data_IF_332440639167
#
_entry.id   IF_332440639167
#
_cell.length_a   1.000
_cell.length_b   1.000
_cell.length_c   1.000
_cell.angle_alpha   90.00
_cell.angle_beta   90.00
_cell.angle_gamma   90.00
#
_symmetry.space_group_name_H-M   'P 1'
#
loop_
_entity.id
_entity.type
_entity.pdbx_description
1 polymer ?
#
# COMPACT_ATOMS: atom_id res chain seq x y z
N UNK A 1 26.29 -39.31 20.19
CA UNK A 1 25.55 -38.28 19.18
C UNK A 1 24.21 -37.78 19.87
N UNK A 2 24.94 -36.24 20.49
CA UNK A 2 23.81 -35.31 20.63
C UNK A 2 22.49 -35.10 20.11
N UNK A 3 21.29 -35.18 20.48
CA UNK A 3 19.92 -34.95 19.57
C UNK A 3 19.35 -33.45 20.89
N UNK A 4 20.00 -32.35 19.76
CA UNK A 4 19.24 -30.84 20.76
C UNK A 4 17.50 -30.74 20.63
N UNK A 5 16.97 -31.07 21.22
CA UNK A 5 15.26 -30.83 21.08
C UNK A 5 15.35 -29.40 21.75
N UNK A 6 14.34 -28.46 20.95
CA UNK A 6 14.20 -27.79 21.07
C UNK A 6 13.10 -27.21 21.66
N UNK A 7 13.43 -26.71 22.83
CA UNK A 7 11.89 -26.32 23.87
C UNK A 7 10.98 -25.00 23.30
N UNK A 8 9.87 -24.95 22.95
CA UNK A 8 8.83 -23.89 22.77
C UNK A 8 8.12 -23.75 23.90
N UNK A 9 8.12 -22.36 24.84
CA UNK A 9 7.61 -21.85 25.94
C UNK A 9 6.09 -21.82 25.34
N UNK A 10 5.39 -22.11 25.89
CA UNK A 10 3.73 -21.81 26.18
C UNK A 10 3.57 -20.56 26.69
N UNK A 11 3.53 -19.28 26.38
CA UNK A 11 2.66 -18.59 26.58
C UNK A 11 0.86 -18.47 27.37
N UNK A 12 1.23 -18.56 28.39
CA UNK A 12 -0.70 -18.73 28.78
C UNK A 12 -1.38 -17.18 29.06
N UNK A 13 -2.54 -17.25 28.21
CA UNK A 13 -3.26 -15.99 28.08
C UNK A 13 -4.16 -16.10 29.32
N UNK A 14 -3.77 -14.60 30.27
CA UNK A 14 -4.80 -14.52 31.56
C UNK A 14 -5.58 -13.30 30.95
N UNK A 15 -6.62 -14.05 30.57
CA UNK A 15 -8.58 -13.34 30.55
C UNK A 15 -8.41 -12.11 32.09
N UNK A 16 -7.95 -10.63 31.95
CA UNK A 16 -8.44 -9.73 33.17
C UNK A 16 -9.43 -9.32 32.03
N UNK A 17 -10.91 -9.01 32.95
CA UNK A 17 -12.12 -8.69 32.42
C UNK A 17 -12.15 -6.75 33.36
N UNK A 18 -12.58 -6.22 31.96
CA UNK A 18 -12.25 -4.71 32.08
C UNK A 18 -13.83 -4.16 32.89
N UNK A 19 -13.29 -3.64 34.39
CA UNK A 19 -14.52 -2.64 35.43
C UNK A 19 -15.23 -1.66 33.72
N UNK A 20 -16.13 -1.10 33.75
CA UNK A 20 -17.27 -0.55 33.22
C UNK A 20 -17.18 1.06 33.90
N UNK A 21 -16.23 1.87 32.84
CA UNK A 21 -16.35 3.26 33.38
C UNK A 21 -17.19 3.97 32.63
N UNK A 22 -18.04 5.00 33.29
CA UNK A 22 -19.19 5.83 32.80
C UNK A 22 -18.48 6.51 32.29
N UNK A 23 -19.08 7.22 31.07
CA UNK A 23 -18.83 8.13 29.90
C UNK A 23 -19.21 9.62 30.35
N UNK A 24 -18.17 10.02 30.78
CA UNK A 24 -18.16 12.02 30.84
C UNK A 24 -18.10 12.56 29.56
N UNK A 25 -19.55 13.47 29.33
CA UNK A 25 -19.49 14.33 27.87
C UNK A 25 -18.23 14.60 27.45
N UNK A 26 -17.78 13.93 26.20
CA UNK A 26 -17.21 14.38 24.91
C UNK A 26 -16.48 15.65 24.63
N UNK A 27 -15.61 16.26 24.65
CA UNK A 27 -15.34 17.67 24.14
C UNK A 27 -15.36 17.51 22.62
N UNK A 28 -15.98 18.72 22.38
CA UNK A 28 -16.16 18.82 20.79
C UNK A 28 -15.07 18.97 20.26
N UNK A 29 -14.56 17.63 19.68
CA UNK A 29 -13.76 17.75 18.86
C UNK A 29 -13.54 18.26 17.26
N UNK A 30 -12.77 19.48 16.99
CA UNK A 30 -12.41 19.73 15.58
C UNK A 30 -12.59 18.68 14.84
N UNK A 31 -12.42 18.81 14.14
CA UNK A 31 -12.36 17.82 12.63
C UNK A 31 -11.08 17.96 12.58
N UNK A 32 -10.28 16.53 11.76
CA UNK A 32 -8.72 16.49 11.98
C UNK A 32 -8.84 16.86 10.26
N UNK A 33 -7.76 17.80 10.03
CA UNK A 33 -7.67 18.94 8.84
C UNK A 33 -7.05 17.38 8.06
N UNK A 34 -8.05 16.71 7.24
CA UNK A 34 -8.02 15.71 5.91
C UNK A 34 -7.23 16.23 4.67
N UNK A 35 -5.70 16.34 4.64
CA UNK A 35 -5.07 16.62 3.22
C UNK A 35 -5.52 15.72 1.84
N UNK A 36 -6.53 15.51 1.14
CA UNK A 36 -6.70 14.87 0.28
C UNK A 36 -5.67 14.88 -0.80
N UNK A 37 -5.80 13.53 -1.76
CA UNK A 37 -5.16 13.42 -2.83
C UNK A 37 -5.66 14.80 -4.23
N UNK A 38 -6.07 15.88 -3.91
CA UNK A 38 -6.54 17.16 -4.51
C UNK A 38 -5.47 18.13 -4.04
N UNK A 39 -4.95 18.05 -2.71
CA UNK A 39 -3.97 18.71 -1.62
C UNK A 39 -4.43 20.11 -1.89
N UNK A 40 -6.32 20.51 -1.50
CA UNK A 40 -6.81 21.10 -1.24
C UNK A 40 -7.63 21.13 0.33
N UNK A 41 -7.58 21.99 0.99
CA UNK A 41 -7.88 22.00 2.46
C UNK A 41 -9.14 22.13 2.53
N UNK A 42 -10.21 21.23 3.14
CA UNK A 42 -11.39 21.11 3.78
C UNK A 42 -12.35 21.83 2.41
N UNK A 43 -12.16 21.50 1.20
CA UNK A 43 -13.10 21.62 -0.20
C UNK A 43 -13.59 20.20 -0.18
N UNK A 44 -15.09 20.38 -0.21
CA UNK A 44 -15.74 18.95 -0.65
C UNK A 44 -15.67 18.62 -1.72
N UNK A 45 -15.50 17.36 -2.15
CA UNK A 45 -14.88 16.11 -3.12
C UNK A 45 -15.93 16.95 -4.68
N UNK A 46 -17.09 17.06 -4.42
CA UNK A 46 -17.97 18.00 -5.18
C UNK A 46 -17.52 19.64 -6.06
N UNK A 47 -16.79 20.05 -4.99
CA UNK A 47 -16.65 21.78 -5.50
C UNK A 47 -14.74 21.34 -6.04
N UNK A 48 -14.30 20.47 -6.18
CA UNK A 48 -12.79 20.23 -6.81
C UNK A 48 -12.94 20.66 -7.89
N UNK A 49 -12.19 21.03 -8.87
CA UNK A 49 -11.58 21.11 -9.77
C UNK A 49 -11.11 19.85 -10.89
N UNK A 50 -10.90 18.88 -10.16
CA UNK A 50 -10.50 17.45 -10.46
C UNK A 50 -11.38 16.11 -10.24
N UNK A 51 -11.35 15.70 -11.15
CA UNK A 51 -12.06 14.18 -11.04
C UNK A 51 -11.41 13.07 -10.08
N UNK A 52 -11.79 13.25 -8.69
CA UNK A 52 -11.18 12.58 -7.65
C UNK A 52 -12.69 11.86 -7.79
N UNK A 53 -12.16 10.62 -6.88
CA UNK A 53 -13.27 9.29 -6.44
C UNK A 53 -12.64 8.91 -4.74
N UNK A 54 -13.55 9.09 -3.80
CA UNK A 54 -12.82 8.31 -2.56
C UNK A 54 -13.73 7.34 -2.12
N UNK A 55 -13.07 6.38 -1.73
CA UNK A 55 -13.46 4.81 -1.32
C UNK A 55 -13.21 4.43 -0.19
N UNK A 56 -14.67 4.25 0.44
CA UNK A 56 -14.32 3.95 2.11
C UNK A 56 -14.04 2.40 2.01
N UNK A 57 -12.86 1.77 2.65
CA UNK A 57 -12.72 0.73 3.12
C UNK A 57 -13.42 -0.10 4.04
N UNK A 58 -14.37 -1.22 3.53
CA UNK A 58 -15.39 -1.31 4.47
C UNK A 58 -14.74 -2.27 5.80
N UNK A 59 -14.95 -1.76 6.78
CA UNK A 59 -14.44 -2.62 7.80
C UNK A 59 -15.08 -4.12 7.82
N UNK A 60 -16.42 -4.14 7.65
CA UNK A 60 -17.01 -4.98 7.98
C UNK A 60 -17.12 -6.23 6.49
N UNK A 61 -16.63 -5.62 5.33
CA UNK A 61 -16.67 -6.31 3.60
C UNK A 61 -16.61 -7.33 3.84
N UNK A 62 -17.04 -8.54 3.14
CA UNK A 62 -16.94 -9.90 3.35
C UNK A 62 -15.41 -9.73 1.92
N UNK A 63 -15.36 -9.00 1.56
CA UNK A 63 -14.24 -9.15 0.67
C UNK A 63 -12.69 -9.96 1.41
N UNK A 64 -11.86 -10.34 0.19
CA UNK A 64 -10.79 -11.38 1.01
C UNK A 64 -9.95 -10.74 1.69
N UNK A 65 -9.72 -8.85 1.71
CA UNK A 65 -9.45 -8.30 2.67
C UNK A 65 -7.55 -7.93 2.36
N UNK A 66 -7.55 -8.26 1.31
CA UNK A 66 -5.55 -9.05 0.81
C UNK A 66 -5.71 -8.33 -0.51
N UNK A 67 -6.71 -7.95 -1.01
CA UNK A 67 -6.01 -6.99 -2.43
C UNK A 67 -6.73 -6.09 -2.61
N UNK A 68 -6.19 -4.93 -2.92
CA UNK A 68 -6.68 -3.75 -3.19
C UNK A 68 -7.24 -3.63 -4.83
N UNK A 69 -7.46 -4.55 -5.37
CA UNK A 69 -8.15 -4.34 -6.93
C UNK A 69 -9.47 -4.67 -6.50
N UNK A 70 -10.29 -5.71 -5.07
CA UNK A 70 -11.31 -5.51 -4.54
C UNK A 70 -12.05 -4.37 -4.36
N UNK A 71 -11.50 -3.26 -3.55
CA UNK A 71 -12.00 -2.27 -3.25
C UNK A 71 -11.94 -0.84 -4.38
N UNK A 72 -11.21 -0.77 -5.52
CA UNK A 72 -11.16 -0.22 -6.52
C UNK A 72 -11.99 -0.62 -7.49
N UNK A 73 -12.81 -1.58 -7.73
CA UNK A 73 -13.36 -2.03 -8.93
C UNK A 73 -14.46 -0.89 -9.14
N UNK A 74 -15.03 -0.17 -8.80
CA UNK A 74 -16.03 0.61 -9.06
C UNK A 74 -15.63 2.10 -9.32
N UNK A 75 -14.51 2.16 -9.65
CA UNK A 75 -13.71 3.72 -9.56
C UNK A 75 -13.68 3.36 -11.23
N UNK A 76 -14.80 4.73 -11.78
CA UNK A 76 -14.41 5.08 -13.46
C UNK A 76 -13.43 5.91 -13.74
N UNK A 77 -13.22 5.17 -15.19
CA UNK A 77 -11.55 5.88 -15.10
C UNK A 77 -10.17 4.92 -14.76
N UNK A 78 -10.67 4.27 -13.95
CA UNK A 78 -9.77 3.32 -13.60
C UNK A 78 -9.97 1.51 -13.48
N UNK A 79 -8.91 1.13 -13.94
CA UNK A 79 -8.99 -0.43 -14.11
C UNK A 79 -7.97 -1.13 -13.33
N UNK A 80 -8.59 -1.83 -12.40
CA UNK A 80 -7.38 -2.62 -11.24
C UNK A 80 -8.01 -4.28 -11.88
N UNK A 81 -7.28 -5.20 -12.49
CA UNK A 81 -7.46 -6.17 -12.91
C UNK A 81 -6.56 -7.24 -12.18
N UNK A 82 -7.14 -7.87 -11.04
CA UNK A 82 -5.91 -9.09 -10.50
C UNK A 82 -5.77 -9.98 -11.22
N UNK A 83 -4.54 -10.19 -11.80
CA UNK A 83 -3.89 -11.47 -11.95
C UNK A 83 -4.09 -12.74 -11.48
N UNK A 84 -4.20 -12.66 -10.35
CA UNK A 84 -4.10 -14.26 -9.20
C UNK A 84 -3.15 -14.86 -9.56
N UNK A 85 -1.98 -14.14 -10.01
CA UNK A 85 -0.66 -14.30 -9.45
C UNK A 85 0.11 -13.22 -8.81
N UNK A 86 0.49 -13.45 -7.62
CA UNK A 86 0.74 -12.70 -6.55
C UNK A 86 2.20 -12.56 -7.00
N UNK A 87 3.20 -13.60 -7.77
CA UNK A 87 4.13 -13.24 -8.62
C UNK A 87 4.50 -11.63 -9.34
N UNK A 88 3.17 -11.41 -9.91
CA UNK A 88 2.77 -10.12 -10.44
C UNK A 88 2.22 -9.32 -9.75
N UNK A 89 2.24 -8.08 -10.33
CA UNK A 89 1.24 -6.92 -9.16
C UNK A 89 -0.14 -6.52 -10.49
N UNK A 90 -1.35 -6.23 -9.48
CA UNK A 90 -2.32 -6.19 -9.95
C UNK A 90 -2.28 -5.35 -11.33
N UNK A 91 -2.72 -5.39 -12.16
CA UNK A 91 -2.71 -4.47 -13.57
C UNK A 91 -3.49 -3.11 -13.15
N UNK A 92 -3.22 -2.22 -13.20
CA UNK A 92 -3.53 -0.94 -12.38
C UNK A 92 -3.58 0.06 -13.72
N UNK A 93 -4.29 0.73 -14.43
CA UNK A 93 -4.23 1.95 -15.00
C UNK A 93 -5.42 2.92 -15.00
N UNK A 94 -4.83 4.36 -15.50
CA UNK A 94 -5.90 5.32 -14.75
C UNK A 94 -6.25 6.08 -16.15
N UNK A 95 -7.15 6.08 -16.66
CA UNK A 95 -7.53 6.73 -18.37
C UNK A 95 -6.55 6.65 -19.18
N UNK A 96 -6.10 4.87 -19.68
CA UNK A 96 -4.95 4.36 -20.33
C UNK A 96 -3.42 4.72 -19.82
N UNK A 97 -3.62 5.79 -18.95
CA UNK A 97 -1.67 5.27 -17.88
C UNK A 97 -1.76 4.15 -17.14
N UNK A 98 -0.49 3.41 -17.50
CA UNK A 98 -0.41 2.26 -17.24
C UNK A 98 -0.59 1.35 -17.78
N UNK A 99 -1.70 1.03 -19.08
CA UNK A 99 -1.98 0.40 -19.90
C UNK A 99 -0.71 -0.75 -20.25
N UNK A 100 0.33 0.04 -20.75
CA UNK A 100 1.25 -0.95 -21.28
C UNK A 100 1.92 -1.40 -20.71
N UNK A 101 2.18 -1.32 -19.56
CA UNK A 101 2.84 -2.01 -18.40
C UNK A 101 2.87 -3.88 -18.20
N UNK A 102 3.65 -4.48 -18.59
CA UNK A 102 3.80 -5.65 -19.08
C UNK A 102 3.59 -6.82 -17.59
N UNK A 103 4.69 -5.94 -16.92
CA UNK A 103 4.87 -6.36 -14.89
C UNK A 103 5.14 -4.75 -14.26
N UNK A 104 4.24 -5.22 -13.26
CA UNK A 104 4.20 -4.56 -12.39
C UNK A 104 3.71 -3.10 -12.59
N UNK A 105 3.30 -1.57 -12.07
CA UNK A 105 2.57 -0.68 -12.11
C UNK A 105 3.72 0.19 -12.56
N UNK A 106 2.85 1.11 -13.43
CA UNK A 106 3.66 2.39 -13.74
C UNK A 106 2.96 3.32 -14.45
N UNK A 107 3.33 4.35 -14.54
CA UNK A 107 2.43 5.68 -15.43
C UNK A 107 1.07 6.14 -14.52
N UNK A 108 1.33 5.86 -12.88
CA UNK A 108 0.42 6.30 -12.29
C UNK A 108 1.63 6.32 -10.48
N UNK A 109 0.87 7.34 -10.09
CA UNK A 109 1.36 7.36 -8.78
C UNK A 109 0.48 7.22 -7.03
N UNK A 110 1.29 6.09 -6.64
CA UNK A 110 1.09 5.36 -5.81
C UNK A 110 1.42 6.10 -4.11
N UNK A 111 0.70 6.27 -3.44
CA UNK A 111 1.05 6.79 -2.22
C UNK A 111 0.72 6.17 -1.00
N UNK A 112 0.58 5.69 0.23
CA UNK A 112 0.52 5.27 1.40
C UNK A 112 0.67 6.47 2.83
N UNK A 113 -0.42 7.21 3.04
CA UNK A 113 -0.51 8.02 4.19
C UNK A 113 0.26 9.81 3.66
N UNK A 114 0.53 9.35 2.40
CA UNK A 114 1.29 10.54 1.67
C UNK A 114 2.66 10.25 1.39
N UNK A 115 3.02 9.14 1.53
CA UNK A 115 4.31 8.45 1.43
C UNK A 115 4.55 8.20 0.02
N UNK A 116 5.24 8.19 -0.73
CA UNK A 116 5.41 7.85 -1.94
C UNK A 116 5.60 5.79 -1.99
N UNK A 117 4.60 5.26 -2.47
CA UNK A 117 5.03 3.95 -2.90
C UNK A 117 5.32 3.41 -4.19
N UNK A 118 5.76 4.42 -5.41
CA UNK A 118 6.13 4.39 -6.17
C UNK A 118 7.62 4.95 -6.32
N UNK A 119 8.66 4.33 -6.56
CA UNK A 119 9.74 4.82 -6.41
C UNK A 119 10.07 5.81 -7.58
N UNK A 120 11.32 6.57 -7.45
CA UNK A 120 11.43 7.35 -8.23
C UNK A 120 11.92 7.48 -9.91
N UNK A 121 11.84 5.89 -10.32
CA UNK A 121 11.97 5.81 -12.03
C UNK A 121 10.42 5.20 -12.82
N UNK A 122 9.45 5.48 -11.31
CA UNK A 122 8.20 5.43 -11.53
C UNK A 122 7.17 3.72 -11.52
N UNK A 123 7.98 3.41 -10.99
CA UNK A 123 7.91 1.68 -10.74
C UNK A 123 7.08 1.60 -9.65
N UNK A 124 5.97 1.52 -9.55
CA UNK A 124 5.02 0.96 -8.36
C UNK A 124 4.74 -0.33 -8.12
N UNK A 125 3.79 -0.49 -6.71
CA UNK A 125 3.69 -1.97 -6.29
C UNK A 125 2.57 -1.99 -5.42
N UNK A 126 1.19 -2.18 -5.70
CA UNK A 126 0.13 -2.33 -5.06
C UNK A 126 -0.01 -2.88 -3.42
N UNK A 127 0.91 -4.44 -4.00
CA UNK A 127 1.06 -5.10 -2.71
C UNK A 127 1.83 -4.42 -1.29
N UNK A 128 2.31 -3.37 -1.32
CA UNK A 128 2.48 -2.43 -0.62
C UNK A 128 1.06 -1.70 0.29
N UNK A 129 0.16 -1.85 0.04
CA UNK A 129 -0.87 -1.59 0.67
C UNK A 129 -1.92 -2.65 1.32
N UNK A 130 -1.68 -2.07 2.73
CA UNK A 130 -2.43 -3.07 3.86
C UNK A 130 -3.86 -2.51 4.05
N UNK A 131 -5.03 -3.04 4.19
CA UNK A 131 -6.57 -2.62 3.94
C UNK A 131 -7.27 -2.97 4.95
N UNK A 132 -6.27 -3.98 5.81
CA UNK A 132 -6.52 -3.97 6.96
C UNK A 132 -6.48 -2.60 7.92
N UNK A 133 -5.82 -2.40 7.67
CA UNK A 133 -5.85 -0.70 8.95
C UNK A 133 -5.99 0.66 7.97
N UNK A 134 -6.45 0.43 6.89
CA UNK A 134 -7.06 1.31 6.00
C UNK A 134 -8.09 2.13 6.22
N UNK A 135 -8.54 2.94 6.18
CA UNK A 135 -9.90 3.73 6.14
C UNK A 135 -10.37 4.26 4.61
N UNK A 136 -9.46 4.75 3.72
CA UNK A 136 -10.16 4.85 2.29
C UNK A 136 -8.81 4.87 1.20
N UNK A 137 -9.49 4.74 0.22
CA UNK A 137 -8.73 5.11 -0.76
C UNK A 137 -8.68 6.16 -1.73
N UNK A 138 -7.92 7.24 -1.56
CA UNK A 138 -8.39 8.50 -2.59
C UNK A 138 -7.82 8.21 -4.61
N UNK A 139 -8.71 8.33 -5.49
CA UNK A 139 -7.92 8.32 -6.47
C UNK A 139 -8.27 9.57 -7.59
N UNK A 140 -7.07 10.45 -7.58
CA UNK A 140 -7.05 11.26 -8.57
C UNK A 140 -6.82 11.01 -10.21
N UNK A 141 -7.79 11.75 -10.72
CA UNK A 141 -7.50 11.38 -12.23
C UNK A 141 -7.00 12.71 -13.21
N UNK A 142 -6.76 12.68 -13.80
CA UNK A 142 -6.68 13.37 -15.27
C UNK A 142 -5.48 13.99 -14.74
N UNK A 143 -5.59 15.55 -15.64
CA UNK A 143 -3.95 16.56 -15.57
C UNK A 143 -3.80 17.09 -14.40
N UNK A 144 -4.44 17.05 -13.01
CA UNK A 144 -3.75 17.70 -11.48
C UNK A 144 -2.92 16.55 -11.33
N UNK A 145 -3.09 15.49 -11.63
CA UNK A 145 -2.17 14.08 -11.23
C UNK A 145 -0.62 14.38 -11.65
N UNK A 146 -0.58 15.54 -12.67
CA UNK A 146 0.76 16.00 -12.72
C UNK A 146 1.66 16.77 -12.03
N UNK A 147 0.57 17.07 -10.97
CA UNK A 147 1.50 17.60 -9.45
C UNK A 147 2.05 16.79 -8.89
N UNK A 148 2.10 15.71 -8.69
CA UNK A 148 2.54 14.70 -7.78
C UNK A 148 3.79 14.17 -8.41
N UNK A 149 4.58 14.83 -9.93
CA UNK A 149 5.54 14.27 -10.40
C UNK A 149 5.88 13.55 -11.24
N UNK A 150 6.74 12.69 -11.52
CA UNK A 150 7.14 12.03 -12.69
C UNK A 150 6.02 10.64 -12.87
N UNK A 151 5.88 10.39 -13.86
CA UNK A 151 5.19 8.69 -13.73
C UNK A 151 3.93 9.36 -13.28
N UNK A 152 3.19 10.21 -13.37
CA UNK A 152 1.96 10.70 -12.40
C UNK A 152 0.55 11.13 -13.52
N UNK A 153 0.05 9.69 -14.52
CA UNK A 153 -0.98 10.25 -15.10
C UNK A 153 -2.67 10.10 -14.49
N UNK A 154 -2.53 9.61 -12.87
CA UNK A 154 -3.24 9.24 -12.20
C UNK A 154 -2.54 9.02 -10.51
N UNK A 155 -3.53 9.57 -9.52
CA UNK A 155 -2.67 9.10 -8.27
C UNK A 155 -3.46 8.03 -7.76
N UNK A 156 -3.05 7.19 -7.07
CA UNK A 156 -3.70 6.15 -5.80
C UNK A 156 -3.09 6.49 -4.65
N UNK A 157 -4.32 6.67 -3.79
CA UNK A 157 -3.57 7.24 -2.42
C UNK A 157 -4.47 6.41 -1.88
N UNK A 158 -3.67 5.59 -0.21
CA UNK A 158 -4.16 4.94 0.98
C UNK A 158 -4.15 5.64 1.71
N UNK A 159 -5.41 5.82 2.66
CA UNK A 159 -5.24 6.23 4.04
C UNK A 159 -5.39 5.76 5.15
N UNK A 160 -4.55 5.21 6.17
CA UNK A 160 -4.46 4.25 7.14
C UNK A 160 -5.30 5.31 8.11
N UNK A 161 -6.35 4.32 9.02
CA UNK A 161 -7.30 4.84 9.84
C UNK A 161 -6.72 5.89 10.58
N UNK A 162 -6.98 6.71 11.13
CA UNK A 162 -5.93 7.16 12.70
C UNK A 162 -6.85 6.71 14.15
N UNK A 163 -6.15 6.77 14.64
CA UNK A 163 -6.81 6.09 15.94
C UNK A 163 -7.82 7.00 17.08
N UNK A 164 -8.84 6.40 17.79
CA UNK A 164 -9.19 7.08 18.40
C UNK A 164 -9.81 6.14 19.65
N UNK A 165 -10.00 7.08 21.02
CA UNK A 165 -10.32 6.61 22.25
C UNK A 165 -11.14 5.93 22.15
N UNK A 166 -11.32 4.70 22.51
CA UNK A 166 -12.62 3.25 22.65
C UNK A 166 -12.41 2.79 21.34
N UNK A 167 -11.80 2.81 20.49
CA UNK A 167 -11.43 1.94 19.33
C UNK A 167 -11.21 0.62 19.68
N UNK A 168 -11.91 -0.51 18.77
CA UNK A 168 -11.71 -1.68 19.42
C UNK A 168 -10.42 -2.70 18.31
N UNK A 169 -9.89 -3.63 19.22
CA UNK A 169 -9.09 -4.35 18.33
C UNK A 169 -9.96 -4.95 17.33
N UNK A 170 -9.31 -5.46 16.46
CA UNK A 170 -9.78 -6.28 15.20
C UNK A 170 -9.60 -7.23 15.07
N UNK A 171 -9.65 -8.94 14.66
CA UNK A 171 -9.06 -10.07 14.30
C UNK A 171 -9.88 -10.02 13.20
N UNK A 172 -9.57 -10.77 12.00
CA UNK A 172 -10.30 -10.46 10.48
C UNK A 172 -9.74 -12.19 10.22
N UNK A 173 -10.52 -13.48 10.15
CA UNK A 173 -9.56 -14.45 9.23
C UNK A 173 -10.71 -15.17 8.26
N UNK A 174 -10.24 -15.00 7.35
CA UNK A 174 -10.37 -15.48 5.96
C UNK A 174 -10.37 -17.28 5.08
N UNK A 175 -10.97 -17.85 5.03
CA UNK A 175 -10.96 -19.02 4.20
C UNK A 175 -11.86 -19.10 2.53
N UNK A 176 -11.37 -19.87 2.16
CA UNK A 176 -11.93 -19.58 0.67
C UNK A 176 -11.53 -20.67 -0.10
N UNK A 177 -12.02 -20.61 -1.55
CA UNK A 177 -11.13 -21.76 -2.89
C UNK A 177 -9.81 -22.07 -2.61
N UNK A 178 -9.23 -23.39 -2.75
CA UNK A 178 -7.54 -23.16 -3.53
C UNK A 178 -6.68 -23.05 -2.46
N UNK A 179 -7.21 -23.59 -1.50
CA UNK A 179 -6.85 -23.38 0.53
C UNK A 179 -6.25 -21.73 0.29
N UNK A 180 -7.14 -20.87 0.24
CA UNK A 180 -7.15 -19.70 0.56
C UNK A 180 -7.17 -19.41 1.89
N UNK A 181 -6.34 -18.21 2.76
CA UNK A 181 -6.47 -18.35 3.99
C UNK A 181 -5.74 -17.22 4.66
N UNK A 182 -6.47 -16.21 5.00
CA UNK A 182 -5.78 -14.99 5.58
C UNK A 182 -6.35 -14.88 7.06
N UNK A 183 -5.04 -14.55 7.95
CA UNK A 183 -5.82 -14.41 9.24
C UNK A 183 -4.75 -12.91 9.49
N UNK A 184 -5.63 -11.94 9.82
CA UNK A 184 -5.17 -10.24 10.42
C UNK A 184 -5.54 -10.12 12.02
N UNK A 185 -4.61 -9.40 11.89
CA UNK A 185 -5.17 -8.68 13.29
C UNK A 185 -4.73 -7.00 13.24
N UNK A 186 -5.69 -6.02 13.83
CA UNK A 186 -5.12 -4.82 14.02
C UNK A 186 -5.90 -4.25 15.66
N UNK A 187 -4.88 -3.32 15.85
CA UNK A 187 -4.59 -2.67 17.37
C UNK A 187 -5.16 -1.35 16.51
N UNK A 188 -5.79 -0.64 17.03
CA UNK A 188 -6.46 0.60 16.72
C UNK A 188 -6.90 1.44 18.13
N UNK A 189 -6.20 2.81 18.62
CA UNK A 189 -6.65 3.33 19.29
C UNK A 189 -5.72 4.54 19.35
N UNK A 190 -6.26 5.58 20.94
CA UNK A 190 -5.86 6.39 21.21
C UNK A 190 -4.94 6.51 23.07
N UNK A 191 -4.05 6.63 23.34
CA UNK A 191 -3.44 6.65 24.37
C UNK A 191 -2.60 8.47 24.89
N UNK A 192 -3.62 9.02 25.59
CA UNK A 192 -3.07 10.35 25.70
C UNK A 192 -2.55 11.05 24.39
N UNK A 193 -1.40 11.77 24.28
CA UNK A 193 -1.51 12.29 22.92
C UNK A 193 -0.95 11.68 21.80
N UNK A 194 -1.00 10.46 22.23
CA UNK A 194 -0.70 9.50 21.03
C UNK A 194 -1.74 8.33 20.24
N UNK A 195 -2.37 8.94 19.28
CA UNK A 195 -2.76 8.06 18.49
C UNK A 195 -2.05 6.97 17.59
N UNK A 196 -2.28 5.42 17.58
CA UNK A 196 -2.32 4.58 17.21
C UNK A 196 -3.14 3.56 15.97
N UNK A 197 -2.76 3.03 14.91
CA UNK A 197 -3.15 2.02 14.30
C UNK A 197 -1.90 1.36 13.79
N UNK A 198 -2.32 0.03 14.22
CA UNK A 198 -1.21 -0.93 13.90
C UNK A 198 -1.94 -2.31 13.15
N UNK A 199 -1.88 -2.63 12.04
CA UNK A 199 -2.59 -3.79 11.17
C UNK A 199 -1.48 -4.79 10.90
N UNK A 200 -1.57 -5.84 11.19
CA UNK A 200 -0.62 -6.98 10.55
C UNK A 200 -1.77 -8.26 9.61
N UNK A 201 -1.47 -8.99 8.69
CA UNK A 201 -1.62 -9.74 8.33
C UNK A 201 -0.68 -11.00 7.27
N UNK A 202 -0.97 -11.89 7.66
CA UNK A 202 -0.52 -13.16 6.75
C UNK A 202 -1.88 -13.76 5.78
N UNK A 203 -1.54 -13.87 4.99
CA UNK A 203 -2.06 -14.27 3.37
C UNK A 203 -1.53 -16.09 3.04
N UNK A 204 -2.24 -16.63 2.70
CA UNK A 204 -1.99 -18.10 1.64
C UNK A 204 -2.39 -18.53 1.13
N UNK A 205 -2.19 -19.32 -0.16
CA UNK A 205 -3.04 -20.01 -1.27
C UNK A 205 -2.37 -20.94 -2.05
N UNK A 206 -2.85 -21.91 -2.15
CA UNK A 206 -2.13 -22.92 -3.09
C UNK A 206 -2.42 -22.45 -4.92
N UNK A 207 -3.23 -21.32 -4.68
CA UNK A 207 -3.81 -21.00 -5.92
C UNK A 207 -4.88 -21.91 -7.09
N UNK A 208 -5.55 -20.84 -7.58
CA UNK A 208 -6.56 -21.66 -8.69
C UNK A 208 -6.01 -22.46 -9.72
N UNK A 209 -4.77 -22.44 -10.46
CA UNK A 209 -3.57 -22.39 -11.51
C UNK A 209 -2.79 -23.53 -10.68
N UNK A 210 -2.25 -24.52 -11.34
CA UNK A 210 -1.03 -24.93 -11.43
C UNK A 210 0.03 -24.08 -11.21
N UNK A 211 0.84 -24.36 -10.60
CA UNK A 211 2.36 -23.43 -9.88
C UNK A 211 1.55 -22.13 -9.81
N UNK A 212 0.86 -21.72 -8.83
CA UNK A 212 0.55 -20.60 -8.72
C UNK A 212 0.20 -20.31 -6.76
N UNK A 213 0.71 -21.00 -6.23
CA UNK A 213 0.93 -20.69 -5.03
C UNK A 213 1.64 -19.65 -4.38
N UNK A 214 1.10 -19.31 -3.03
CA UNK A 214 1.75 -17.63 -2.33
C UNK A 214 1.93 -17.49 -1.53
N UNK A 215 2.52 -16.69 -0.91
CA UNK A 215 2.50 -16.17 0.54
C UNK A 215 2.87 -14.89 0.85
N UNK A 216 2.27 -14.34 1.39
CA UNK A 216 2.57 -12.67 1.93
C UNK A 216 1.78 -12.61 3.23
N UNK A 217 3.23 -11.88 3.84
CA UNK A 217 2.80 -10.93 5.05
C UNK A 217 3.07 -9.37 4.63
N UNK A 218 2.06 -8.77 5.60
CA UNK A 218 2.38 -7.64 5.78
C UNK A 218 2.10 -6.93 7.04
N UNK A 219 3.06 -5.62 7.47
CA UNK A 219 2.53 -4.67 8.85
C UNK A 219 2.56 -3.29 8.37
N UNK A 220 1.40 -2.95 9.11
CA UNK A 220 1.28 -1.27 8.39
C UNK A 220 1.16 -0.67 10.24
N UNK A 221 2.01 0.30 10.42
CA UNK A 221 1.14 0.95 11.50
C UNK A 221 1.82 2.85 11.02
N UNK A 222 0.90 3.05 12.05
CA UNK A 222 0.58 4.58 11.94
C UNK A 222 0.61 5.45 13.26
N UNK A 223 1.74 6.08 13.87
CA UNK A 223 1.93 6.42 14.88
C UNK A 223 1.57 8.32 15.15
N UNK A 224 0.49 8.95 15.37
CA UNK A 224 0.36 9.75 15.28
C UNK A 224 0.40 10.69 16.27
N UNK A 225 1.17 11.60 17.17
CA UNK A 225 1.66 12.32 18.00
C UNK A 225 1.30 13.87 17.93
N UNK A 226 0.35 13.81 18.75
CA UNK A 226 -0.35 15.58 18.65
C UNK A 226 0.76 16.35 19.61
N UNK A 227 1.56 17.06 19.13
CA UNK A 227 2.94 17.72 20.51
C UNK A 227 2.63 18.59 20.92
N UNK A 228 1.46 19.66 20.39
CA UNK A 228 1.41 21.04 20.96
C UNK A 228 -0.01 21.25 19.99
N UNK A 229 -0.84 22.49 20.06
CA UNK A 229 -2.08 22.66 19.73
C UNK A 229 -1.45 23.38 17.90
N UNK A 230 -2.48 22.66 17.07
CA UNK A 230 -1.64 22.65 15.77
C UNK A 230 -0.39 22.12 15.49
N UNK A 231 -0.07 21.26 16.22
CA UNK A 231 1.46 20.13 15.72
C UNK A 231 1.46 18.95 15.74
N UNK A 232 1.23 18.53 15.00
CA UNK A 232 1.46 16.86 15.01
C UNK A 232 2.21 16.31 13.98
N UNK A 233 3.04 15.54 14.89
CA UNK A 233 4.22 14.12 13.92
C UNK A 233 3.17 12.81 13.57
N UNK A 234 3.33 12.64 12.46
CA UNK A 234 3.10 11.24 12.19
C UNK A 234 4.11 10.46 11.58
N UNK A 235 4.77 9.20 12.13
CA UNK A 235 5.28 8.04 12.55
C UNK A 235 5.29 6.92 11.54
N UNK A 236 4.83 6.26 10.52
CA UNK A 236 4.76 5.74 9.03
C UNK A 236 5.45 4.49 8.99
N UNK A 237 5.16 3.24 9.53
CA UNK A 237 6.04 1.81 9.27
C UNK A 237 5.15 1.14 8.37
N UNK A 238 5.66 0.44 7.33
CA UNK A 238 5.27 -0.27 6.49
C UNK A 238 5.88 -1.30 6.04
N UNK A 239 5.95 -2.65 6.31
CA UNK A 239 6.62 -3.86 6.30
C UNK A 239 5.65 -4.90 5.05
N UNK A 240 6.13 -5.56 3.67
CA UNK A 240 5.94 -6.74 2.74
C UNK A 240 6.93 -7.62 3.24
N UNK A 241 6.06 -8.55 3.07
CA UNK A 241 7.20 -9.87 3.22
C UNK A 241 6.44 -10.75 2.33
N UNK A 242 6.90 -11.64 1.20
CA UNK A 242 6.52 -12.56 0.01
C UNK A 242 7.55 -13.22 -0.30
N UNK A 243 7.88 -13.99 0.38
CA UNK A 243 9.09 -14.75 0.49
C UNK A 243 8.78 -15.88 -0.51
N UNK A 244 8.00 -15.73 -0.96
CA UNK A 244 7.59 -16.91 -2.25
C UNK A 244 6.43 -16.71 -3.21
N UNK A 245 6.16 -16.67 -4.38
CA UNK A 245 4.96 -16.35 -4.92
C UNK A 245 5.39 -17.38 -6.49
N UNK A 246 4.90 -18.15 -6.41
CA UNK A 246 5.02 -19.61 -7.98
C UNK A 246 3.72 -18.41 -8.94
N UNK A 247 5.05 -17.99 -10.16
CA UNK A 247 4.63 -17.48 -10.95
C UNK A 247 4.55 -18.47 -12.82
N UNK A 248 2.76 -19.07 -12.75
CA UNK A 248 2.56 -20.02 -14.15
C UNK A 248 2.46 -19.73 -15.26
N UNK A 249 2.87 -18.43 -15.37
CA UNK A 249 2.89 -17.53 -17.00
C UNK A 249 2.02 -17.31 -17.80
N UNK A 250 1.93 -16.69 -18.76
CA UNK A 250 0.85 -16.67 -19.63
C UNK A 250 0.37 -18.21 -20.36
N UNK A 251 -0.80 -18.54 -20.67
CA UNK A 251 -0.99 -19.51 -21.50
C UNK A 251 -1.81 -18.69 -23.02
N UNK A 252 -1.46 -19.76 -23.73
CA UNK A 252 -1.79 -19.40 -25.11
C UNK A 252 -3.71 -19.50 -25.52
N UNK A 253 -4.33 -18.65 -26.48
CA UNK A 253 -5.59 -18.75 -26.29
C UNK A 253 -6.02 -20.29 -26.38
N UNK A 254 -5.72 -21.04 -27.26
CA UNK A 254 -6.04 -22.62 -27.43
C UNK A 254 -5.61 -22.97 -25.88
N UNK A 255 -4.15 -22.75 -25.46
CA UNK A 255 -4.25 -23.72 -24.03
C UNK A 255 -5.12 -23.16 -22.87
N UNK A 256 -5.88 -21.95 -23.28
CA UNK A 256 -6.29 -21.65 -22.07
C UNK A 256 -7.87 -21.94 -22.14
N UNK A 257 -8.56 -22.37 -23.63
CA UNK A 257 -9.64 -22.83 -23.57
C UNK A 257 -10.11 -24.33 -23.64
N UNK A 258 -8.36 -25.31 -23.42
CA UNK A 258 -8.79 -26.25 -23.36
C UNK A 258 -8.36 -26.62 -21.80
N UNK A 259 -7.44 -25.98 -20.91
CA UNK A 259 -7.36 -26.37 -19.58
C UNK A 259 -6.89 -25.02 -19.04
N UNK A 260 -8.00 -23.98 -18.49
CA UNK A 260 -7.43 -22.89 -17.95
C UNK A 260 -6.86 -23.32 -16.39
N UNK A 261 -6.64 -24.36 -15.88
CA UNK A 261 -5.95 -24.46 -14.47
C UNK A 261 -4.56 -24.64 -14.52
N UNK A 262 -4.01 -25.12 -16.16
CA UNK A 262 -2.82 -25.49 -16.12
C UNK A 262 -2.16 -24.73 -16.03
N UNK A 263 -0.19 -24.98 -15.43
CA UNK A 263 0.60 -24.01 -15.77
C UNK A 263 1.41 -24.19 -17.61
N UNK A 264 1.81 -22.94 -17.64
CA UNK A 264 2.84 -23.23 -18.86
C UNK A 264 4.11 -24.41 -18.80
N UNK A 265 4.53 -25.09 -19.17
CA UNK A 265 5.25 -25.99 -19.07
C UNK A 265 6.38 -25.61 -18.57
N UNK A 266 6.75 -24.77 -19.25
CA UNK A 266 8.35 -23.96 -18.40
C UNK A 266 8.08 -23.43 -17.35
N UNK A 267 7.22 -22.94 -16.72
CA UNK A 267 7.16 -22.87 -15.66
C UNK A 267 7.62 -23.39 -14.51
N UNK A 268 6.81 -24.69 -14.37
CA UNK A 268 7.41 -25.70 -13.80
C UNK A 268 8.75 -25.88 -13.92
N UNK A 269 9.14 -25.90 -15.30
CA UNK A 269 10.76 -26.60 -15.26
C UNK A 269 11.58 -25.50 -14.94
N UNK A 270 11.04 -24.44 -14.94
CA UNK A 270 12.29 -23.30 -14.17
C UNK A 270 11.98 -22.69 -13.04
N UNK A 271 11.05 -23.51 -12.33
CA UNK A 271 10.39 -23.00 -11.04
C UNK A 271 10.36 -21.48 -11.17
N UNK A 272 9.52 -21.01 -11.84
CA UNK A 272 9.29 -19.68 -12.33
C UNK A 272 8.66 -18.69 -10.85
N UNK A 273 8.65 -18.59 -10.42
CA UNK A 273 8.60 -17.43 -8.99
C UNK A 273 9.27 -16.17 -8.44
N UNK A 274 8.79 -15.59 -7.94
CA UNK A 274 9.62 -13.78 -7.55
C UNK A 274 9.16 -14.13 -5.60
N UNK A 275 10.02 -13.59 -5.09
CA UNK A 275 10.01 -13.05 -3.87
C UNK A 275 10.59 -11.71 -3.26
N UNK A 276 9.92 -11.07 -2.85
CA UNK A 276 9.91 -9.40 -2.18
C UNK A 276 9.50 -9.63 -1.08
N UNK A 277 10.84 -8.25 -0.40
CA UNK A 277 10.73 -8.02 0.94
C UNK A 277 10.89 -6.47 0.93
N UNK A 278 9.83 -5.73 1.45
CA UNK A 278 10.06 -4.54 1.30
C UNK A 278 9.67 -3.66 2.83
N UNK A 279 10.92 -3.08 4.05
CA UNK A 279 10.31 -1.73 4.36
C UNK A 279 10.53 -0.78 4.24
N UNK A 280 9.56 0.40 4.92
CA UNK A 280 9.49 1.47 4.73
C UNK A 280 9.57 2.01 5.92
N UNK A 281 10.12 3.42 6.44
CA UNK A 281 9.89 4.46 7.82
C UNK A 281 9.34 5.66 6.94
N UNK A 282 8.51 6.54 7.66
CA UNK A 282 8.36 7.69 7.13
C UNK A 282 7.83 8.96 8.72
N UNK A 283 8.37 9.79 8.32
CA UNK A 283 7.88 10.91 9.52
C UNK A 283 6.91 12.24 8.58
N UNK A 284 6.06 12.55 9.14
CA UNK A 284 5.00 13.72 8.34
C UNK A 284 4.73 14.42 9.85
N UNK A 285 5.44 16.03 9.50
CA UNK A 285 4.98 17.27 10.29
C UNK A 285 3.97 17.83 10.00
N UNK A 286 2.99 17.93 10.50
CA UNK A 286 2.18 18.64 9.91
C UNK A 286 2.34 20.29 11.72
N UNK A 287 2.30 21.34 10.65
CA UNK A 287 1.95 22.91 11.66
C UNK A 287 0.94 23.68 11.25
N UNK A 288 0.08 23.73 11.85
CA UNK A 288 -1.14 24.50 11.28
C UNK A 288 -1.66 25.89 12.90
N UNK A 289 -1.86 26.99 11.62
CA UNK A 289 -1.67 28.21 12.43
C UNK A 289 -2.36 29.00 12.00
N UNK A 290 -3.45 29.03 12.22
CA UNK A 290 -4.41 30.40 11.92
C UNK A 290 -4.92 30.21 10.16
N UNK A 291 -4.23 30.56 9.27
CA UNK A 291 -4.36 30.61 7.78
C UNK A 291 -3.32 29.76 6.64
N UNK A 292 -2.15 28.92 7.39
CA UNK A 292 -0.77 28.62 7.40
C UNK A 292 -1.17 27.23 7.79
N UNK A 293 -0.93 26.29 6.69
CA UNK A 293 -0.24 25.00 6.95
C UNK A 293 1.20 24.65 6.78
N UNK A 294 1.78 24.14 7.07
CA UNK A 294 3.37 23.35 7.37
C UNK A 294 3.14 22.03 6.90
N UNK A 295 4.09 21.33 6.28
CA UNK A 295 3.71 19.93 6.12
C UNK A 295 4.96 19.57 5.63
N UNK A 296 6.11 19.12 6.22
CA UNK A 296 7.28 18.62 6.38
C UNK A 296 7.01 16.75 6.11
N UNK A 297 8.01 16.19 5.31
CA UNK A 297 7.72 14.41 5.10
C UNK A 297 9.18 14.09 4.93
N UNK A 298 9.79 13.02 5.22
CA UNK A 298 11.18 12.92 4.97
C UNK A 298 10.55 10.81 4.86
N UNK A 299 11.20 10.10 4.46
CA UNK A 299 10.73 8.65 3.88
C UNK A 299 12.26 8.18 3.37
N UNK A 300 12.18 7.04 4.26
CA UNK A 300 12.92 6.06 3.52
C UNK A 300 13.05 4.19 3.18
N UNK A 301 13.51 3.33 2.55
CA UNK A 301 12.92 2.29 2.65
C UNK A 301 13.84 1.28 1.82
N UNK A 302 13.51 0.17 2.07
CA UNK A 302 14.77 -1.05 1.37
C UNK A 302 13.82 -2.03 0.57
N UNK A 303 13.98 -1.84 -0.68
CA UNK A 303 13.13 -3.41 -1.17
C UNK A 303 14.08 -4.39 -1.93
N UNK A 304 14.20 -5.49 -1.86
CA UNK A 304 14.89 -6.55 -2.29
C UNK A 304 13.69 -7.55 -3.04
N UNK A 305 13.79 -7.52 -4.57
CA UNK A 305 13.41 -8.50 -5.53
C UNK A 305 13.99 -9.61 -5.88
N UNK A 306 13.98 -10.83 -5.78
CA UNK A 306 14.84 -11.97 -6.36
C UNK A 306 13.54 -12.67 -7.98
N UNK A 307 13.90 -12.49 -8.92
CA UNK A 307 12.61 -13.40 -9.88
C UNK A 307 13.45 -14.52 -10.28
N UNK A 308 12.89 -15.37 -10.55
CA UNK A 308 13.40 -16.47 -10.99
C UNK A 308 12.70 -16.83 -12.60
N UNK A 309 13.17 -16.47 -13.95
CA UNK A 309 12.40 -16.12 -15.24
C UNK A 309 12.21 -17.54 -15.84
N UNK A 310 11.60 -17.78 -17.04
CA UNK A 310 11.61 -19.06 -17.99
C UNK A 310 12.29 -18.49 -19.08
N UNK A 311 14.07 -18.52 -18.83
CA UNK A 311 14.83 -18.49 -20.12
C UNK A 311 15.84 -19.19 -20.03
N UNK A 312 15.76 -20.24 -21.19
CA UNK A 312 16.26 -21.04 -21.39
C UNK A 312 17.49 -21.19 -21.81
N UNK A 313 18.84 -21.80 -21.04
CA UNK A 313 20.41 -21.90 -21.22
C UNK A 313 20.67 -21.55 -22.50
N UNK A 314 20.27 -21.91 -23.69
CA UNK A 314 20.62 -21.38 -25.01
C UNK A 314 20.88 -19.91 -25.06
N UNK A 315 19.40 -19.41 -24.72
CA UNK A 315 19.45 -17.62 -24.87
C UNK A 315 20.51 -17.02 -24.11
N UNK A 316 21.10 -17.59 -22.83
CA UNK A 316 21.44 -16.53 -22.00
C UNK A 316 22.93 -17.41 -21.92
N UNK A 317 23.62 -18.28 -23.27
CA UNK A 317 25.13 -18.45 -23.64
C UNK A 317 25.53 -17.25 -24.46
N UNK A 318 24.76 -16.08 -24.82
CA UNK A 318 25.25 -14.71 -25.03
C UNK A 318 25.79 -14.06 -24.20
N UNK A 319 27.06 -13.87 -23.81
CA UNK A 319 27.38 -12.96 -23.06
C UNK A 319 27.29 -11.74 -22.62
N UNK A 320 26.30 -10.82 -23.44
CA UNK A 320 25.53 -9.74 -23.23
C UNK A 320 24.68 -10.07 -22.69
N UNK A 321 23.65 -11.36 -22.57
CA UNK A 321 22.56 -11.89 -22.02
C UNK A 321 22.48 -11.32 -20.44
N UNK A 322 21.39 -10.97 -19.92
CA UNK A 322 21.29 -10.84 -18.30
C UNK A 322 20.90 -11.95 -17.62
N UNK A 323 21.18 -12.92 -18.01
CA UNK A 323 20.81 -14.31 -17.37
C UNK A 323 19.31 -14.40 -17.00
N UNK A 324 18.57 -15.63 -16.21
CA UNK A 324 17.53 -15.81 -16.08
C UNK A 324 17.17 -15.74 -14.63
N UNK A 325 17.43 -15.08 -14.24
CA UNK A 325 17.55 -14.98 -12.17
C UNK A 325 17.32 -13.21 -12.06
N UNK A 326 16.69 -12.45 -11.90
CA UNK A 326 16.72 -11.34 -10.86
C UNK A 326 16.88 -11.04 -10.05
N UNK A 327 17.87 -10.84 -9.54
CA UNK A 327 18.37 -9.86 -7.83
C UNK A 327 18.00 -9.13 -7.84
N UNK A 328 17.24 -7.71 -7.03
CA UNK A 328 17.57 -6.44 -7.04
C UNK A 328 17.48 -5.95 -5.47
N UNK A 329 18.52 -5.17 -5.18
CA UNK A 329 18.81 -4.91 -3.30
C UNK A 329 18.25 -3.12 -3.87
N UNK A 330 17.80 -2.53 -3.85
CA UNK A 330 17.45 -1.27 -3.56
C UNK A 330 17.03 -0.41 -2.01
N UNK A 331 17.79 0.89 -2.35
CA UNK A 331 17.48 1.66 -0.73
C UNK A 331 16.99 2.75 -2.23
N UNK A 332 16.20 3.70 -1.11
CA UNK A 332 15.23 4.64 -1.99
C UNK A 332 15.11 5.51 -0.61
N UNK A 333 14.75 6.67 -0.81
CA UNK A 333 13.89 7.72 0.42
C UNK A 333 13.85 9.25 -0.34
N UNK A 334 13.28 10.20 0.48
CA UNK A 334 13.14 11.92 -0.38
C UNK A 334 12.59 12.17 0.39
N UNK A 335 12.31 13.40 0.67
CA UNK A 335 11.92 14.77 1.19
C UNK A 335 10.85 15.82 0.65
N UNK A 336 9.92 16.00 1.55
CA UNK A 336 8.78 16.76 0.51
C UNK A 336 8.36 18.07 1.70
N UNK A 337 8.48 19.27 1.35
CA UNK A 337 7.87 20.03 2.07
C UNK A 337 6.90 21.21 1.28
N UNK A 338 6.09 21.63 2.06
CA UNK A 338 5.14 21.90 1.56
C UNK A 338 4.56 23.16 2.42
N UNK A 339 3.99 24.32 1.90
CA UNK A 339 3.66 25.42 2.82
C UNK A 339 2.27 26.14 2.18
N UNK A 340 0.92 25.59 3.07
CA UNK A 340 -0.31 25.94 2.43
C UNK A 340 -0.55 27.53 3.02
N UNK A 341 -0.92 28.53 2.35
CA UNK A 341 -1.95 29.63 2.27
C UNK A 341 -3.42 29.59 2.62
N UNK A 342 -4.89 29.96 3.00
CA UNK A 342 -5.68 30.00 2.93
C UNK A 342 -6.07 31.17 3.34
N UNK A 343 -7.17 31.88 2.41
CA UNK A 343 -7.42 33.26 2.56
C UNK A 343 -8.27 33.68 1.43
N UNK A 344 -8.46 35.10 1.58
CA UNK A 344 -9.18 35.89 0.26
C UNK A 344 -8.17 36.97 -0.18
N UNK A 345 -8.73 36.84 -1.50
CA UNK A 345 -7.95 37.91 -2.38
C UNK A 345 -9.10 38.55 -3.63
N UNK A 346 -9.04 40.25 -3.70
CA UNK A 346 -9.92 40.74 -4.06
C UNK A 346 -11.83 40.13 -3.60
N UNK A 347 -11.64 39.74 -2.45
CA UNK A 347 -13.23 39.45 -2.40
C UNK A 347 -13.42 37.90 -2.41
N UNK A 348 -12.32 37.37 -2.84
CA UNK A 348 -12.97 35.51 -3.20
C UNK A 348 -12.10 35.28 -2.29
N UNK A 349 -12.03 33.68 -1.70
CA UNK A 349 -11.56 32.49 -1.61
C UNK A 349 -10.47 32.25 -2.03
N UNK A 350 -9.15 32.09 -1.47
CA UNK A 350 -8.02 31.72 -2.71
C UNK A 350 -7.25 30.53 -1.48
N UNK A 351 -7.25 29.78 -1.76
CA UNK A 351 -5.81 28.91 -1.07
C UNK A 351 -4.80 29.00 -2.21
N UNK A 352 -3.82 28.72 -1.54
CA UNK A 352 -2.39 28.89 -2.28
C UNK A 352 -1.10 27.71 -1.66
N UNK A 353 -1.05 26.70 -2.59
CA UNK A 353 -0.13 25.47 -1.71
C UNK A 353 1.15 25.78 -3.01
N UNK A 354 2.36 25.99 -2.06
CA UNK A 354 3.62 25.98 -2.65
C UNK A 354 4.64 24.51 -1.93
N UNK A 355 5.12 23.90 -2.93
CA UNK A 355 5.70 22.91 -1.87
C UNK A 355 7.21 22.70 -2.84
N UNK A 356 8.29 21.91 -2.54
CA UNK A 356 9.30 21.08 -3.24
C UNK A 356 9.50 19.64 -2.57
N UNK A 357 9.50 18.95 -3.93
CA UNK A 357 9.99 17.39 -3.01
C UNK A 357 11.23 17.14 -4.04
N UNK A 358 12.14 16.08 -3.28
CA UNK A 358 13.21 15.38 -3.46
C UNK A 358 13.50 13.77 -3.29
N UNK A 359 13.28 12.93 -3.99
CA UNK A 359 13.13 11.47 -4.32
C UNK A 359 14.43 10.98 -4.89
N UNK A 360 15.37 9.69 -3.81
CA UNK A 360 16.33 9.17 -4.67
C UNK A 360 16.57 7.77 -5.08
N UNK A 361 17.05 7.17 -5.26
CA UNK A 361 16.93 6.06 -5.17
C UNK A 361 18.62 5.39 -5.96
N UNK A 362 18.93 4.06 -5.07
CA UNK A 362 19.84 3.38 -5.23
C UNK A 362 19.77 2.09 -5.60
N UNK A 363 20.11 1.09 -6.73
CA UNK A 363 19.77 -0.12 -6.79
C UNK A 363 20.85 -0.61 -7.29
N UNK A 364 21.04 -1.56 -6.89
CA UNK A 364 22.04 -2.96 -7.18
C UNK A 364 21.34 -4.32 -7.74
N UNK A 365 22.35 -4.67 -8.41
CA UNK A 365 21.29 -5.58 -9.72
C UNK A 365 22.72 -6.69 -9.45
#
# INVERSE_FOLDING_TARGET
MKRCRRLFPAIGLAVALPATVSAGTAPATLDAVQVQAARVHAVDDFDLPASMTSVGVDEDGAGRGALVSEALGGVPGLLARERQNLAQDTQLSIRGFGARSTFGVRGVRLLVDGVPATMPDGQGQLSHFNLLGAERIDVLRGPFSALYGNSSGGVVQLWSADGQAGDPWRLRATFGSDNSRSLGLQLRGQAKAMHYNVAASDYRTDGWREHSAARRGSLNARLGFELAPGQRLDLLFNVLDAPRAQDPLGLTAEQARTDPRRATAVATQYDTRKSVRQAQAGAVYTLDRERRTWRLMAYAGQRTVEQFLAIPPAAQANPLHSGGVIDLDGGYGGVDARWAWHGALAGRPLELVVGANADGQRQHR
#
